data_IF_707162203220
#
_entry.id   IF_707162203220
#
_cell.length_a   1.000
_cell.length_b   1.000
_cell.length_c   1.000
_cell.angle_alpha   90.00
_cell.angle_beta   90.00
_cell.angle_gamma   90.00
#
_symmetry.space_group_name_H-M   'P 1'
#
loop_
_entity.id
_entity.type
_entity.pdbx_description
1 polymer ?
#
# COMPACT_ATOMS: atom_id res chain seq x y z
N UNK A 1 -13.63 8.06 -4.88
CA UNK A 1 -12.70 8.65 -5.72
C UNK A 1 -12.54 9.58 -6.22
N UNK A 2 -13.55 10.05 -6.92
CA UNK A 2 -14.06 11.36 -7.43
C UNK A 2 -14.43 12.26 -6.24
N UNK A 3 -14.35 11.99 -5.24
CA UNK A 3 -14.22 13.16 -3.85
C UNK A 3 -12.91 13.23 -3.25
N UNK A 4 -12.50 11.89 -3.74
CA UNK A 4 -10.57 12.38 -3.47
C UNK A 4 -10.04 13.38 -4.23
N UNK A 5 -10.09 13.03 -5.09
CA UNK A 5 -9.56 13.89 -6.90
C UNK A 5 -10.04 15.48 -6.27
N UNK A 6 -11.60 15.17 -6.06
CA UNK A 6 -12.41 16.99 -6.34
C UNK A 6 -11.52 17.65 -4.78
N UNK A 7 -11.53 17.08 -4.08
CA UNK A 7 -10.95 17.96 -2.77
C UNK A 7 -9.43 17.85 -2.50
N UNK A 8 -8.69 17.68 -3.49
CA UNK A 8 -7.76 17.49 -3.77
C UNK A 8 -6.58 16.67 -3.25
N UNK A 9 -7.01 15.91 -2.27
CA UNK A 9 -5.88 14.63 -1.50
C UNK A 9 -5.17 13.63 -2.66
N UNK A 10 -4.09 13.60 -2.35
CA UNK A 10 -2.83 12.66 -2.99
C UNK A 10 -2.95 11.88 -3.64
N UNK A 11 -3.24 11.10 -3.40
CA UNK A 11 -3.72 9.58 -3.71
C UNK A 11 -4.74 8.74 -2.69
N UNK A 12 -5.53 7.71 -3.52
CA UNK A 12 -6.29 6.75 -3.26
C UNK A 12 -5.87 5.15 -3.32
N UNK A 13 -5.91 4.16 -2.40
CA UNK A 13 -5.05 3.12 -2.17
C UNK A 13 -6.37 1.87 -2.17
N UNK A 14 -6.54 1.03 -2.55
CA UNK A 14 -7.01 -0.02 -2.73
C UNK A 14 -6.07 -1.28 -1.63
N UNK A 15 -6.83 -2.45 -1.21
CA UNK A 15 -6.02 -3.81 -1.00
C UNK A 15 -6.58 -4.80 -2.10
N UNK A 16 -5.42 -5.87 -2.37
CA UNK A 16 -5.29 -6.70 -2.86
C UNK A 16 -6.15 -8.30 -1.87
N UNK A 17 -7.56 -8.02 -1.88
CA UNK A 17 -8.05 -9.04 -1.24
C UNK A 17 -8.97 -10.09 -2.24
N UNK A 18 -9.75 -11.49 -1.65
CA UNK A 18 -10.15 -12.17 -3.30
C UNK A 18 -11.67 -11.93 -2.86
N UNK A 19 -11.33 -11.81 -1.06
CA UNK A 19 -12.43 -12.30 -0.27
C UNK A 19 -12.13 -10.71 0.85
N UNK A 20 -13.91 -10.29 1.41
CA UNK A 20 -14.12 -9.05 2.32
C UNK A 20 -12.15 -9.27 3.58
N UNK A 21 -11.73 -8.50 3.86
CA UNK A 21 -11.15 -7.94 4.70
C UNK A 21 -11.67 -8.03 6.45
N UNK A 22 -13.46 -7.91 6.26
CA UNK A 22 -13.73 -7.78 7.74
C UNK A 22 -15.05 -8.33 7.17
N UNK A 23 -16.17 -8.89 8.00
CA UNK A 23 -17.29 -9.14 7.99
C UNK A 23 -17.35 -10.65 7.43
N UNK A 24 -18.53 -11.44 6.74
CA UNK A 24 -19.02 -12.70 5.81
C UNK A 24 -18.19 -12.92 4.92
N UNK A 25 -17.56 -14.15 4.93
CA UNK A 25 -17.04 -13.93 3.40
C UNK A 25 -17.73 -13.77 2.08
N UNK A 26 -19.33 -13.60 2.01
CA UNK A 26 -19.89 -13.51 0.85
C UNK A 26 -19.90 -12.16 0.75
N UNK A 27 -19.54 -11.24 1.17
CA UNK A 27 -19.46 -9.52 1.50
C UNK A 27 -18.96 -9.64 -0.21
N UNK A 28 -19.28 -8.07 -0.84
CA UNK A 28 -18.84 -7.84 -1.27
C UNK A 28 -17.07 -7.52 -1.63
N UNK A 29 -16.25 -7.98 -2.77
CA UNK A 29 -15.03 -7.81 -2.82
C UNK A 29 -14.36 -7.52 -3.87
N UNK A 30 -13.87 -6.33 -4.53
CA UNK A 30 -13.65 -6.18 -5.94
C UNK A 30 -12.11 -6.80 -6.55
N UNK A 31 -12.65 -7.32 -6.85
CA UNK A 31 -10.76 -7.78 -7.83
C UNK A 31 -9.84 -6.26 -8.03
N UNK A 32 -8.86 -6.58 -7.82
CA UNK A 32 -8.13 -5.36 -7.58
C UNK A 32 -7.48 -4.97 -9.09
N UNK A 33 -6.87 -5.56 -9.84
CA UNK A 33 -6.61 -4.47 -11.27
C UNK A 33 -7.71 -4.40 -12.15
N UNK A 34 -8.87 -5.10 -11.86
CA UNK A 34 -10.37 -4.41 -12.64
C UNK A 34 -10.26 -2.80 -11.95
N UNK A 35 -10.42 -2.59 -10.08
CA UNK A 35 -10.85 -1.54 -9.75
C UNK A 35 -9.81 -0.86 -10.14
N UNK A 36 -7.98 -1.20 -9.96
CA UNK A 36 -6.94 0.39 -10.79
C UNK A 36 -7.84 0.45 -12.17
N UNK A 37 -8.07 -0.01 -12.93
CA UNK A 37 -8.65 0.19 -14.10
C UNK A 37 -9.33 1.49 -14.33
N UNK A 38 -10.30 1.28 -12.99
CA UNK A 38 -11.33 2.32 -12.90
C UNK A 38 -11.16 3.35 -12.28
N UNK A 39 -10.03 3.23 -11.29
CA UNK A 39 -9.35 4.37 -10.74
C UNK A 39 -8.53 5.21 -11.71
N UNK A 40 -7.85 4.44 -12.89
CA UNK A 40 -7.49 5.31 -13.45
C UNK A 40 -8.21 6.44 -14.42
N UNK A 41 -9.55 6.10 -14.71
CA UNK A 41 -10.42 6.41 -15.79
C UNK A 41 -11.48 7.62 -14.89
N UNK A 42 -11.74 7.16 -13.63
CA UNK A 42 -12.79 8.34 -12.71
C UNK A 42 -11.96 9.24 -11.89
N UNK A 43 -10.38 9.37 -11.95
CA UNK A 43 -9.32 10.24 -11.01
C UNK A 43 -8.70 10.97 -12.43
N UNK A 44 -8.41 12.34 -11.94
CA UNK A 44 -7.42 13.20 -12.91
C UNK A 44 -6.38 13.41 -12.46
N UNK A 45 -6.20 14.05 -10.75
CA UNK A 45 -5.01 14.67 -10.06
C UNK A 45 -4.71 13.16 -9.30
N UNK A 46 -5.28 12.73 -8.34
CA UNK A 46 -4.80 11.77 -7.75
C UNK A 46 -4.18 10.72 -7.90
N UNK A 47 -2.85 10.33 -7.27
CA UNK A 47 -2.26 8.79 -7.38
C UNK A 47 -3.23 8.06 -7.42
N UNK A 48 -2.83 6.92 -7.45
CA UNK A 48 -3.76 5.55 -6.98
C UNK A 48 -3.07 4.45 -7.20
N UNK A 49 -3.40 3.82 -6.27
CA UNK A 49 -2.56 2.54 -6.13
C UNK A 49 -2.67 1.26 -4.76
N UNK A 50 -2.24 -0.09 -5.15
CA UNK A 50 -2.80 -1.01 -4.38
C UNK A 50 -2.14 -1.10 -2.84
N UNK A 51 -2.52 -1.08 -2.24
CA UNK A 51 -1.63 -1.61 -0.89
C UNK A 51 -1.79 -2.88 0.17
N UNK A 52 -0.75 -3.85 -0.53
CA UNK A 52 -0.04 -4.18 -1.59
C UNK A 52 -0.47 -5.09 -2.42
N UNK A 53 -0.18 -5.70 -3.58
CA UNK A 53 -0.59 -6.55 -4.30
C UNK A 53 0.20 -7.65 -3.62
N UNK A 54 -0.59 -9.26 -3.98
CA UNK A 54 0.30 -10.22 -2.96
C UNK A 54 0.55 -11.07 -4.20
N UNK A 55 2.08 -11.77 -3.99
CA UNK A 55 3.05 -11.98 -5.33
C UNK A 55 2.49 -13.26 -5.66
N UNK A 56 1.99 -13.65 -4.90
CA UNK A 56 1.20 -15.31 -4.66
C UNK A 56 0.03 -15.38 -5.30
N UNK A 57 -0.58 -14.19 -5.14
CA UNK A 57 -2.42 -14.12 -6.23
C UNK A 57 -2.33 -14.44 -7.62
N UNK A 58 -0.76 -13.93 -8.45
CA UNK A 58 -0.71 -13.74 -9.90
C UNK A 58 0.63 -13.82 -10.67
N UNK A 59 0.71 -14.41 -11.44
CA UNK A 59 2.21 -14.47 -12.22
C UNK A 59 2.76 -13.06 -12.40
N UNK A 60 3.77 -13.00 -12.17
CA UNK A 60 4.56 -11.86 -12.17
C UNK A 60 4.60 -11.00 -13.35
N UNK A 61 4.88 -11.59 -14.54
CA UNK A 61 4.69 -10.90 -16.26
C UNK A 61 3.72 -10.62 -16.20
N UNK A 62 2.17 -11.37 -15.67
CA UNK A 62 1.07 -10.29 -15.95
C UNK A 62 0.62 -9.88 -15.15
N UNK A 63 0.88 -9.45 -14.36
CA UNK A 63 1.39 -8.16 -13.39
C UNK A 63 1.65 -7.11 -13.68
N UNK A 64 3.31 -7.37 -14.10
CA UNK A 64 3.48 -6.15 -14.86
C UNK A 64 3.28 -5.50 -16.35
N UNK A 65 2.06 -6.59 -16.95
CA UNK A 65 1.94 -6.44 -18.14
C UNK A 65 0.72 -5.37 -17.70
N UNK A 66 -0.22 -6.09 -16.84
CA UNK A 66 -1.72 -5.29 -16.23
C UNK A 66 -1.06 -3.77 -15.45
N UNK A 67 -0.63 -3.44 -14.91
CA UNK A 67 0.22 -2.83 -14.14
C UNK A 67 0.80 -1.39 -15.11
N UNK A 68 1.32 -1.77 -16.02
CA UNK A 68 1.92 -0.59 -17.43
C UNK A 68 0.13 -0.53 -18.03
N UNK A 69 -0.33 -1.34 -18.55
CA UNK A 69 -1.48 -0.95 -19.16
C UNK A 69 -2.35 0.22 -18.22
N UNK A 70 -2.29 -0.31 -16.83
CA UNK A 70 -3.24 1.33 -16.06
C UNK A 70 -2.11 2.27 -15.71
N UNK A 71 -1.38 2.64 -16.08
CA UNK A 71 -0.17 3.15 -15.77
C UNK A 71 -0.56 4.36 -17.38
N UNK A 72 -0.28 3.62 -18.58
CA UNK A 72 -0.63 4.00 -19.59
C UNK A 72 -2.07 4.72 -19.35
N UNK A 73 -3.22 4.39 -19.05
CA UNK A 73 -4.43 4.71 -18.77
C UNK A 73 -4.67 5.82 -17.85
N UNK A 74 -3.87 5.94 -17.20
CA UNK A 74 -3.48 7.49 -16.13
C UNK A 74 -2.69 8.61 -16.34
N UNK A 75 -1.64 8.19 -17.53
CA UNK A 75 -1.09 8.88 -17.46
C UNK A 75 -0.04 9.22 -16.85
N UNK A 76 0.87 7.77 -16.24
CA UNK A 76 1.42 7.93 -15.04
C UNK A 76 1.24 8.60 -13.70
N UNK A 77 0.47 7.81 -12.89
CA UNK A 77 -0.24 8.30 -11.40
C UNK A 77 -0.58 6.79 -10.93
N UNK A 78 0.15 5.54 -11.56
CA UNK A 78 0.22 4.38 -10.96
C UNK A 78 0.99 4.48 -9.58
N UNK A 79 0.28 4.20 -8.83
CA UNK A 79 1.64 3.76 -7.43
C UNK A 79 1.40 2.15 -7.25
N UNK A 80 2.69 1.62 -7.48
CA UNK A 80 2.60 0.01 -7.44
C UNK A 80 3.15 -0.21 -6.08
N UNK A 81 2.50 -0.96 -5.12
CA UNK A 81 2.52 -1.83 -3.85
C UNK A 81 2.52 -3.04 -4.19
N UNK A 82 3.46 -3.75 -3.64
CA UNK A 82 3.90 -5.23 -3.57
C UNK A 82 4.18 -5.62 -2.42
N UNK A 83 3.92 -7.13 -1.59
CA UNK A 83 3.77 -7.66 -0.75
C UNK A 83 3.99 -9.44 -1.36
N UNK A 84 4.45 -9.87 0.17
CA UNK A 84 4.35 -11.13 0.16
C UNK A 84 3.38 -12.08 0.31
N UNK A 85 2.04 -11.59 0.76
CA UNK A 85 0.57 -11.92 0.70
C UNK A 85 0.48 -12.53 2.03
N UNK A 86 -0.57 -12.37 2.83
CA UNK A 86 -0.62 -13.03 4.14
C UNK A 86 -1.86 -13.89 4.74
N UNK A 87 -2.94 -13.66 3.50
CA UNK A 87 -4.54 -14.14 3.91
C UNK A 87 -4.62 -15.71 3.54
N UNK A 88 -4.52 -16.78 4.47
CA UNK A 88 -4.15 -17.92 3.74
C UNK A 88 -5.30 -18.50 3.57
N UNK A 89 -6.60 -17.98 4.58
CA UNK A 89 -7.85 -18.04 4.06
C UNK A 89 -8.71 -18.27 2.30
N UNK A 90 -8.46 -16.97 2.00
CA UNK A 90 -8.21 -16.87 0.66
C UNK A 90 -7.71 -17.86 -0.47
N UNK A 91 -6.61 -17.87 0.07
CA UNK A 91 -5.63 -18.75 -0.62
C UNK A 91 -6.11 -20.19 -1.23
N UNK A 92 -7.08 -20.93 0.26
CA UNK A 92 -7.46 -21.76 0.86
C UNK A 92 -9.06 -21.76 -0.13
N UNK A 93 -9.64 -20.64 -0.03
CA UNK A 93 -11.15 -20.57 -0.72
C UNK A 93 -10.91 -20.84 -2.11
N UNK A 94 -9.72 -20.12 -2.71
CA UNK A 94 -9.92 -20.30 -4.54
C UNK A 94 -8.79 -20.63 -5.29
N UNK A 95 -8.45 -21.92 -4.48
CA UNK A 95 -7.76 -22.94 -4.56
C UNK A 95 -6.57 -22.56 -5.18
N UNK A 96 -5.88 -21.57 -4.77
CA UNK A 96 -4.50 -21.27 -4.54
C UNK A 96 -3.02 -21.83 -3.89
N UNK A 97 -2.06 -22.01 -4.19
CA UNK A 97 -0.87 -21.97 -3.40
C UNK A 97 -0.49 -21.78 -2.31
N UNK A 98 -0.57 -21.98 -0.76
CA UNK A 98 -0.15 -20.51 -0.06
C UNK A 98 1.09 -21.61 0.49
N UNK A 99 2.19 -20.88 0.31
CA UNK A 99 3.80 -21.55 0.52
C UNK A 99 3.97 -21.23 1.89
N UNK A 100 4.87 -21.24 2.68
CA UNK A 100 5.61 -20.92 3.98
C UNK A 100 5.89 -19.40 3.35
N UNK A 101 5.96 -18.76 4.34
CA UNK A 101 6.64 -17.18 4.37
C UNK A 101 8.23 -16.94 4.01
N UNK A 102 8.87 -18.29 3.71
CA UNK A 102 10.35 -17.88 3.19
C UNK A 102 10.34 -18.40 1.70
N UNK A 103 9.04 -18.92 1.40
CA UNK A 103 9.04 -19.14 -0.03
C UNK A 103 8.14 -18.02 -0.60
N UNK A 104 7.33 -17.45 -0.09
CA UNK A 104 6.66 -16.10 -0.34
C UNK A 104 7.39 -14.83 -0.51
N UNK A 105 8.88 -15.19 0.55
CA UNK A 105 9.65 -13.45 0.38
C UNK A 105 10.57 -13.89 -0.70
N UNK A 106 10.76 -15.41 -1.22
CA UNK A 106 11.69 -15.55 -2.50
C UNK A 106 11.08 -15.57 -3.61
N UNK A 107 9.59 -15.90 -3.75
CA UNK A 107 8.84 -15.50 -4.79
C UNK A 107 8.58 -14.06 -4.86
N UNK A 108 8.93 -13.11 -3.95
CA UNK A 108 8.36 -11.84 -4.17
C UNK A 108 9.91 -10.86 -4.62
N UNK A 109 11.30 -11.85 -4.24
CA UNK A 109 12.11 -10.98 -4.87
C UNK A 109 12.61 -10.79 -6.49
N UNK A 110 12.36 -12.48 -6.87
CA UNK A 110 12.15 -12.76 -7.99
C UNK A 110 11.25 -12.21 -8.79
N UNK A 111 9.61 -11.76 -8.72
CA UNK A 111 8.59 -11.40 -8.74
C UNK A 111 9.09 -9.67 -9.15
N UNK A 112 9.52 -9.04 -8.23
CA UNK A 112 10.02 -7.60 -8.43
C UNK A 112 10.73 -7.26 -9.33
N UNK A 113 12.48 -8.21 -9.54
CA UNK A 113 13.11 -8.49 -10.46
C UNK A 113 12.48 -8.57 -11.72
N UNK A 114 11.81 -9.63 -12.23
CA UNK A 114 10.91 -9.51 -13.12
C UNK A 114 10.07 -8.12 -13.96
N UNK A 115 9.30 -8.17 -12.97
CA UNK A 115 8.60 -6.68 -13.05
C UNK A 115 9.36 -5.86 -13.64
N UNK A 116 10.57 -5.49 -12.80
CA UNK A 116 11.14 -4.09 -13.25
C UNK A 116 12.26 -4.54 -14.05
N UNK A 117 12.62 -5.81 -14.98
CA UNK A 117 13.04 -5.81 -16.20
C UNK A 117 11.58 -5.41 -17.30
N UNK A 118 10.64 -6.22 -17.29
CA UNK A 118 9.55 -5.98 -18.27
C UNK A 118 9.64 -4.65 -18.74
N UNK A 119 9.21 -3.56 -16.86
CA UNK A 119 9.46 -2.28 -17.58
C UNK A 119 10.20 -1.41 -18.02
N UNK A 120 11.37 -1.88 -17.75
CA UNK A 120 12.76 -1.54 -18.22
C UNK A 120 13.63 -1.90 -19.62
N UNK A 121 13.55 -3.24 -19.66
CA UNK A 121 13.96 -3.52 -20.93
C UNK A 121 13.49 -3.71 -22.12
N UNK A 122 14.12 -3.59 -22.95
CA UNK A 122 13.02 -3.86 -24.76
C UNK A 122 12.42 -5.45 -24.21
N UNK A 123 13.39 -6.59 -23.71
CA UNK A 123 12.75 -7.66 -23.35
C UNK A 123 13.66 -8.68 -22.55
N UNK A 124 13.05 -9.49 -21.82
CA UNK A 124 13.55 -10.22 -20.55
C UNK A 124 13.27 -11.61 -20.52
N UNK A 125 14.62 -12.20 -20.36
CA UNK A 125 14.43 -13.34 -20.10
C UNK A 125 15.17 -13.89 -18.88
N UNK A 126 14.28 -14.78 -17.49
CA UNK A 126 14.80 -15.15 -16.25
C UNK A 126 15.07 -16.62 -16.36
N UNK A 127 15.54 -16.86 -15.39
CA UNK A 127 15.70 -18.55 -15.17
C UNK A 127 15.97 -18.26 -13.44
N UNK A 128 14.98 -17.92 -12.93
CA UNK A 128 14.31 -18.21 -11.66
C UNK A 128 14.36 -19.58 -10.96
N UNK A 129 13.93 -19.65 -9.69
CA UNK A 129 13.77 -21.06 -8.80
C UNK A 129 12.42 -21.04 -9.27
N UNK A 130 11.52 -19.77 -9.16
CA UNK A 130 10.06 -20.04 -8.99
C UNK A 130 9.05 -19.24 -10.22
N UNK A 131 10.17 -18.45 -11.49
CA UNK A 131 9.37 -18.06 -12.06
C UNK A 131 10.66 -18.23 -13.13
N UNK A 132 10.13 -18.50 -14.65
CA UNK A 132 10.70 -18.42 -15.70
C UNK A 132 10.57 -17.82 -17.03
N UNK A 133 11.04 -17.00 -17.63
CA UNK A 133 10.73 -15.74 -18.75
C UNK A 133 11.53 -16.09 -20.11
N UNK A 134 11.31 -16.21 -21.29
CA UNK A 134 12.18 -16.38 -22.38
C UNK A 134 11.71 -15.47 -23.07
N UNK A 135 12.87 -14.23 -23.40
CA UNK A 135 12.67 -13.38 -24.02
C UNK A 135 11.05 -12.36 -24.55
N UNK A 136 10.70 -12.10 -23.73
CA UNK A 136 9.43 -11.81 -23.09
C UNK A 136 9.47 -10.38 -23.22
N UNK A 137 8.92 -9.72 -24.29
CA UNK A 137 8.63 -8.59 -24.40
C UNK A 137 7.22 -8.30 -23.64
N UNK A 138 7.58 -6.92 -23.05
CA UNK A 138 6.44 -5.84 -22.99
C UNK A 138 6.32 -4.59 -23.44
N UNK A 139 5.32 -4.41 -24.38
CA UNK A 139 4.73 -3.18 -24.69
C UNK A 139 3.21 -2.84 -24.72
N UNK A 140 2.66 -2.12 -24.06
CA UNK A 140 3.59 -0.72 -24.27
C UNK A 140 4.42 -0.57 -23.06
N UNK A 141 5.41 0.12 -22.52
CA UNK A 141 6.06 0.44 -21.46
C UNK A 141 5.15 1.19 -20.21
N UNK A 142 5.23 1.50 -18.95
CA UNK A 142 4.80 2.22 -18.22
C UNK A 142 5.33 3.76 -18.68
N UNK A 143 4.20 5.05 -18.64
CA UNK A 143 4.60 6.14 -18.93
C UNK A 143 5.99 6.58 -17.69
N UNK A 144 5.61 6.46 -16.74
CA UNK A 144 6.44 6.81 -15.52
C UNK A 144 8.20 6.10 -15.75
N UNK A 145 9.42 7.21 -15.53
CA UNK A 145 10.14 6.86 -15.93
C UNK A 145 11.06 6.47 -14.72
N UNK A 146 12.30 5.57 -14.51
CA UNK A 146 12.23 4.26 -15.10
C UNK A 146 11.02 3.80 -15.15
N UNK A 147 9.95 3.28 -14.13
CA UNK A 147 9.00 2.74 -14.01
C UNK A 147 8.31 2.67 -12.84
N UNK A 148 6.69 2.95 -12.89
CA UNK A 148 6.22 3.19 -11.65
C UNK A 148 7.15 3.21 -10.16
N UNK A 149 6.49 4.37 -8.90
CA UNK A 149 7.12 3.77 -8.00
C UNK A 149 6.58 2.51 -6.77
N UNK A 150 7.39 1.94 -6.60
CA UNK A 150 7.59 0.69 -5.63
C UNK A 150 7.16 0.80 -4.41
N UNK A 151 6.06 0.65 -3.86
CA UNK A 151 5.95 0.05 -2.51
C UNK A 151 6.04 -1.07 -1.88
N UNK A 152 6.79 -1.32 -1.20
CA UNK A 152 6.82 -2.70 -0.68
C UNK A 152 6.26 -2.67 0.78
N UNK A 153 5.31 -3.73 1.27
CA UNK A 153 4.45 -3.42 2.56
C UNK A 153 5.28 -4.39 3.90
N UNK A 154 5.20 -4.03 4.66
CA UNK A 154 5.87 -4.54 6.09
C UNK A 154 6.54 -4.23 7.03
N UNK A 155 7.09 -4.66 7.88
CA UNK A 155 8.06 -3.99 8.94
C UNK A 155 8.99 -4.79 9.63
N UNK A 156 9.12 -6.04 9.20
CA UNK A 156 10.33 -7.30 9.26
C UNK A 156 11.33 -6.92 8.36
N UNK A 157 12.93 -7.39 8.91
CA UNK A 157 14.17 -7.63 8.47
C UNK A 157 14.09 -8.16 6.80
N UNK A 158 13.08 -9.24 6.16
CA UNK A 158 13.05 -9.55 5.10
C UNK A 158 12.30 -8.58 4.15
N UNK A 159 11.35 -7.71 4.53
CA UNK A 159 10.66 -6.42 4.06
C UNK A 159 11.35 -5.38 4.09
N UNK A 160 12.36 -5.09 5.00
CA UNK A 160 13.77 -4.23 4.51
C UNK A 160 14.58 -4.39 3.55
N UNK A 161 15.21 -5.87 3.67
CA UNK A 161 16.03 -5.85 2.59
C UNK A 161 15.65 -5.72 1.43
N UNK A 162 14.59 -5.83 0.98
CA UNK A 162 13.81 -5.79 -0.35
C UNK A 162 13.83 -4.35 -0.23
N UNK A 163 13.10 -4.06 0.49
CA UNK A 163 12.78 -1.94 0.13
C UNK A 163 14.00 -1.24 -0.16
N UNK A 164 15.44 -1.94 0.32
CA UNK A 164 16.40 -1.55 0.53
C UNK A 164 17.45 -1.46 -1.09
N UNK A 165 16.44 -2.70 -1.22
CA UNK A 165 17.23 -2.94 -3.32
C UNK A 165 16.23 -2.51 -4.66
N UNK A 166 14.88 -2.26 -4.14
CA UNK A 166 14.16 -2.22 -5.22
C UNK A 166 13.01 -0.89 -4.56
N UNK A 167 12.61 -0.86 -3.62
CA UNK A 167 11.62 0.46 -3.18
C UNK A 167 12.06 1.80 -3.63
N UNK A 168 10.77 2.40 -3.92
CA UNK A 168 11.13 3.41 -4.06
C UNK A 168 10.10 4.21 -2.46
N UNK A 169 9.50 3.20 -1.69
CA UNK A 169 9.08 3.38 -0.07
C UNK A 169 8.56 1.95 0.21
N UNK A 170 8.48 2.25 1.62
CA UNK A 170 8.64 1.52 2.45
C UNK A 170 7.18 1.65 3.61
N UNK A 171 5.93 0.59 3.28
CA UNK A 171 4.92 1.02 4.32
C UNK A 171 4.86 -0.08 5.53
N UNK A 172 4.23 0.78 6.52
CA UNK A 172 4.50 0.07 7.73
C UNK A 172 2.88 0.57 8.04
N UNK A 173 1.78 -0.74 8.55
CA UNK A 173 0.80 -0.82 9.33
C UNK A 173 1.00 -0.60 10.92
N UNK A 174 0.92 0.45 11.34
CA UNK A 174 0.68 0.41 12.95
C UNK A 174 0.65 1.78 13.12
N UNK A 175 1.50 1.63 14.58
CA UNK A 175 2.04 3.05 15.34
C UNK A 175 3.30 3.62 14.98
N UNK A 176 3.76 4.88 15.41
CA UNK A 176 4.90 5.38 15.16
C UNK A 176 5.80 4.66 15.82
N UNK A 177 6.06 3.77 16.98
CA UNK A 177 6.80 2.90 17.66
C UNK A 177 6.98 1.99 16.46
N UNK A 178 6.32 1.42 15.62
CA UNK A 178 6.32 0.86 14.73
C UNK A 178 6.91 0.65 13.86
N UNK A 179 6.58 1.74 13.30
CA UNK A 179 7.92 2.45 11.67
C UNK A 179 8.85 3.04 12.11
N UNK A 180 9.46 3.82 13.71
CA UNK A 180 10.88 3.83 14.07
C UNK A 180 11.73 2.67 13.97
N UNK A 181 11.17 1.34 14.32
CA UNK A 181 11.73 0.35 14.38
C UNK A 181 11.84 -0.38 12.83
N UNK A 182 10.72 -0.19 12.00
CA UNK A 182 11.27 -0.36 10.70
C UNK A 182 12.06 0.61 9.97
N UNK A 183 12.10 1.51 10.06
CA UNK A 183 13.35 2.48 9.70
C UNK A 183 14.64 2.37 10.29
N UNK A 184 15.04 1.90 11.31
CA UNK A 184 16.03 1.24 11.97
C UNK A 184 16.47 0.07 11.18
N UNK A 185 15.59 -0.81 10.37
CA UNK A 185 16.03 -2.05 9.58
C UNK A 185 16.29 -1.52 8.36
N UNK A 186 15.51 -0.66 7.97
CA UNK A 186 15.67 -0.32 6.61
C UNK A 186 16.98 0.56 6.16
N UNK A 187 17.30 1.33 7.30
CA UNK A 187 18.89 2.25 7.46
C UNK A 187 20.16 1.17 7.28
N UNK A 188 19.63 0.01 8.03
CA UNK A 188 20.84 -1.20 7.91
C UNK A 188 21.06 -1.49 6.63
N UNK A 189 19.60 -2.33 6.33
CA UNK A 189 19.80 -2.76 5.25
C UNK A 189 19.82 -1.99 3.76
N UNK A 190 19.66 -0.41 3.96
CA UNK A 190 20.93 0.41 2.78
C UNK A 190 21.74 0.49 2.74
N UNK A 191 22.35 0.93 4.61
CA UNK A 191 24.05 0.63 4.22
C UNK A 191 24.54 -0.81 4.17
N UNK A 192 23.74 -1.71 4.38
CA UNK A 192 24.11 -2.88 3.46
C UNK A 192 24.48 -3.58 1.81
N UNK A 193 23.49 -2.38 1.37
CA UNK A 193 22.95 -1.95 0.54
C UNK A 193 23.90 -1.28 -0.65
N UNK A 194 24.85 -0.58 0.17
CA UNK A 194 25.58 0.87 -0.46
C UNK A 194 24.26 1.65 -0.91
N UNK A 195 23.27 1.64 -0.34
CA UNK A 195 21.93 2.22 -0.78
C UNK A 195 22.20 4.00 -0.34
N UNK A 196 21.68 5.34 -0.18
CA UNK A 196 21.18 6.25 0.76
C UNK A 196 19.92 5.97 0.70
N UNK A 197 19.28 5.87 2.31
CA UNK A 197 17.83 5.56 3.04
C UNK A 197 16.84 6.64 2.66
N UNK A 198 17.54 7.48 2.18
CA UNK A 198 16.86 9.10 2.10
C UNK A 198 16.07 8.99 0.69
N UNK A 199 16.56 7.61 -0.08
CA UNK A 199 16.02 6.99 -1.63
C UNK A 199 14.93 6.44 -1.13
N UNK A 200 14.79 5.80 -0.31
CA UNK A 200 13.32 5.15 0.10
C UNK A 200 12.44 5.67 0.89
N UNK A 201 11.54 6.51 0.78
CA UNK A 201 10.39 7.04 1.73
C UNK A 201 10.03 6.01 2.92
N UNK A 202 9.45 6.34 3.93
CA UNK A 202 8.99 5.68 5.06
C UNK A 202 7.61 6.35 4.60
N UNK A 203 6.52 5.32 4.76
CA UNK A 203 5.02 5.69 4.96
C UNK A 203 4.57 4.40 5.82
N UNK A 204 3.87 4.99 6.37
CA UNK A 204 2.94 4.30 7.47
C UNK A 204 1.41 4.85 7.23
N UNK A 205 0.67 3.10 7.72
CA UNK A 205 -0.75 2.88 7.10
C UNK A 205 -1.73 2.97 8.85
N UNK A 206 -1.74 3.94 9.26
CA UNK A 206 -2.49 3.88 10.07
C UNK A 206 -4.29 4.01 10.27
N UNK A 207 -5.27 3.04 10.93
CA UNK A 207 -6.65 3.55 10.84
C UNK A 207 -6.91 4.82 11.49
N UNK A 208 -8.13 5.42 10.69
CA UNK A 208 -9.11 6.99 10.94
C UNK A 208 -10.27 7.23 11.45
N UNK A 209 -10.47 7.77 12.01
CA UNK A 209 -11.33 7.89 12.98
C UNK A 209 -11.43 9.68 13.68
N UNK A 210 -11.82 10.54 12.33
CA UNK A 210 -11.79 11.78 12.65
C UNK A 210 -13.50 12.24 12.82
N UNK A 211 -13.81 13.27 13.63
CA UNK A 211 -15.02 13.72 13.60
C UNK A 211 -14.91 15.52 14.18
N UNK A 212 -15.97 16.15 14.21
CA UNK A 212 -15.97 17.31 14.75
C UNK A 212 -16.19 17.58 16.60
N UNK A 213 -15.92 16.34 16.92
CA UNK A 213 -15.62 15.89 18.63
C UNK A 213 -14.78 14.77 18.82
N UNK A 214 -14.07 14.91 19.78
CA UNK A 214 -13.74 13.44 20.34
C UNK A 214 -14.45 12.67 20.65
N UNK A 215 -15.56 12.84 21.31
CA UNK A 215 -16.77 11.91 21.39
C UNK A 215 -16.98 10.95 20.43
N UNK A 216 -17.77 11.44 19.28
CA UNK A 216 -17.27 11.14 18.39
C UNK A 216 -16.80 10.69 17.24
N UNK A 217 -15.47 10.75 17.24
CA UNK A 217 -14.58 9.96 16.89
C UNK A 217 -13.93 8.72 17.43
N UNK A 218 -14.28 8.69 19.10
CA UNK A 218 -14.19 7.51 19.39
C UNK A 218 -15.07 6.35 19.12
N UNK A 219 -16.35 6.92 19.17
CA UNK A 219 -17.32 6.00 18.70
C UNK A 219 -17.58 5.44 17.49
N UNK A 220 -16.62 6.59 16.59
CA UNK A 220 -16.48 5.70 14.90
C UNK A 220 -15.34 4.92 14.98
N UNK A 221 -14.66 5.26 15.85
CA UNK A 221 -13.35 4.35 15.89
C UNK A 221 -13.57 2.88 16.19
N UNK A 222 -14.50 2.55 17.57
CA UNK A 222 -14.36 1.44 18.04
C UNK A 222 -16.02 0.82 17.29
N UNK A 223 -17.12 1.54 16.12
CA UNK A 223 -17.52 0.74 15.49
C UNK A 223 -16.99 -0.30 14.67
N UNK A 224 -15.61 1.02 13.65
CA UNK A 224 -14.53 0.39 12.58
C UNK A 224 -13.83 -1.06 13.38
N UNK A 225 -13.71 -0.76 14.14
CA UNK A 225 -13.22 -1.62 15.46
C UNK A 225 -13.92 -3.20 15.26
N UNK A 226 -15.36 -3.12 15.67
CA UNK A 226 -16.23 -3.54 15.79
C UNK A 226 -16.58 -4.53 14.26
N UNK A 227 -16.51 -3.44 13.19
CA UNK A 227 -16.82 -3.84 11.84
C UNK A 227 -15.81 -4.90 11.01
N UNK A 228 -14.42 -4.72 11.57
CA UNK A 228 -13.09 -5.33 11.58
C UNK A 228 -12.97 -6.68 11.84
N UNK A 229 -14.13 -6.63 13.16
CA UNK A 229 -13.74 -8.26 14.25
C UNK A 229 -12.61 -8.02 15.20
N UNK A 230 -12.11 -6.71 15.30
CA UNK A 230 -10.90 -6.26 16.00
C UNK A 230 -11.49 -5.49 17.01
N UNK A 231 -10.55 -5.95 18.41
CA UNK A 231 -10.66 -4.81 19.78
C UNK A 231 -10.02 -3.56 19.64
N UNK A 232 -10.51 -2.78 19.93
CA UNK A 232 -9.47 -1.47 19.36
C UNK A 232 -8.67 -1.17 20.63
N UNK A 233 -7.58 -1.01 20.22
CA UNK A 233 -6.35 -0.92 21.27
C UNK A 233 -6.88 0.34 22.50
N UNK A 234 -6.44 -0.03 23.75
CA UNK A 234 -6.64 0.62 25.22
C UNK A 234 -5.20 1.87 24.33
N UNK A 235 -4.55 1.83 24.36
CA UNK A 235 -3.38 2.68 24.15
C UNK A 235 -3.72 3.78 22.73
N UNK A 236 -4.78 3.59 21.56
CA UNK A 236 -4.90 4.18 20.56
C UNK A 236 -3.90 3.34 19.42
N UNK A 237 -3.13 2.81 19.62
CA UNK A 237 -2.11 2.61 19.09
C UNK A 237 -2.36 1.96 17.47
N UNK A 238 -1.59 2.68 16.43
CA UNK A 238 -2.15 2.30 15.07
C UNK A 238 -2.99 3.12 14.79
N UNK A 239 -3.72 3.95 15.16
CA UNK A 239 -5.47 4.66 14.92
C UNK A 239 -5.08 5.88 15.22
N UNK A 240 -5.24 7.10 14.58
CA UNK A 240 -5.51 8.28 14.59
C UNK A 240 -6.97 8.80 15.08
N UNK A 241 -6.97 9.14 16.35
CA UNK A 241 -8.63 9.35 16.85
C UNK A 241 -8.91 10.56 17.30
N UNK A 242 -9.63 11.49 16.91
CA UNK A 242 -9.74 13.34 17.23
C UNK A 242 -10.93 13.63 16.35
N UNK A 243 -10.93 15.03 17.05
CA UNK A 243 -10.84 15.93 15.94
C UNK A 243 -9.70 16.66 15.29
N UNK A 244 -9.90 17.60 14.47
CA UNK A 244 -8.76 17.83 13.05
C UNK A 244 -7.64 18.26 14.04
N UNK A 245 -7.28 19.50 15.09
CA UNK A 245 -6.49 19.64 16.24
C UNK A 245 -5.25 18.16 16.81
N UNK A 246 -6.13 17.34 16.99
CA UNK A 246 -5.96 15.71 17.35
C UNK A 246 -5.03 15.39 16.35
N UNK A 247 -5.64 15.08 15.59
CA UNK A 247 -5.46 14.41 14.63
C UNK A 247 -4.13 14.71 14.20
N UNK A 248 -3.91 16.20 13.84
CA UNK A 248 -2.78 16.88 13.49
C UNK A 248 -1.60 16.49 14.21
N UNK A 249 -1.87 16.49 15.91
CA UNK A 249 -1.21 16.21 16.58
C UNK A 249 -0.56 14.70 16.50
N UNK A 250 -1.39 13.86 16.49
CA UNK A 250 -1.31 12.12 15.89
C UNK A 250 -0.02 12.26 14.48
N UNK A 251 -0.53 12.69 13.73
CA UNK A 251 0.42 12.93 12.37
C UNK A 251 1.29 13.26 12.49
N UNK A 252 2.06 14.21 13.33
CA UNK A 252 3.31 14.83 13.84
C UNK A 252 4.24 13.90 14.27
N UNK A 253 3.66 13.00 15.12
CA UNK A 253 3.94 11.43 16.18
C UNK A 253 4.82 11.03 15.03
N UNK A 254 3.91 10.42 13.80
CA UNK A 254 4.37 9.96 13.03
C UNK A 254 5.94 10.83 12.07
N UNK A 255 5.59 11.57 11.59
CA UNK A 255 6.81 12.49 11.37
C UNK A 255 8.20 12.87 11.93
N UNK A 256 8.18 12.86 13.15
CA UNK A 256 8.66 13.00 14.28
C UNK A 256 9.71 11.42 14.19
N UNK A 257 9.37 10.69 13.69
CA UNK A 257 9.76 8.90 13.46
C UNK A 257 10.55 8.37 12.18
N UNK A 258 10.24 9.81 10.79
CA UNK A 258 10.26 10.18 9.82
C UNK A 258 9.53 9.14 9.10
N UNK A 259 8.69 9.28 8.97
CA UNK A 259 7.33 9.40 8.22
C UNK A 259 6.89 10.27 7.84
N UNK A 260 7.26 10.14 6.03
CA UNK A 260 7.24 11.84 4.98
C UNK A 260 5.07 10.93 4.32
N UNK A 261 5.15 9.54 4.29
CA UNK A 261 3.63 10.00 3.54
C UNK A 261 3.29 9.10 4.63
N UNK A 262 1.61 9.42 4.79
CA UNK A 262 0.79 8.75 5.30
C UNK A 262 -0.16 8.04 4.38
N UNK A 263 -0.78 6.60 4.72
CA UNK A 263 -2.12 6.24 3.85
C UNK A 263 -2.81 5.76 5.22
N UNK A 264 -4.27 7.04 5.10
CA UNK A 264 -5.04 6.68 6.29
C UNK A 264 -6.09 5.82 5.60
N UNK A 265 -6.05 4.66 6.66
CA UNK A 265 -7.01 3.79 6.64
C UNK A 265 -8.34 3.74 6.96
N UNK A 266 -9.59 3.93 6.07
CA UNK A 266 -10.86 4.43 6.42
C UNK A 266 -11.78 2.96 6.56
N UNK A 267 -12.70 3.06 7.43
CA UNK A 267 -13.62 1.76 7.71
C UNK A 267 -14.63 2.24 6.31
N UNK A 268 -15.29 1.05 6.29
CA UNK A 268 -16.24 1.01 5.26
C UNK A 268 -17.85 1.06 6.06
N UNK A 269 -19.10 2.02 5.36
CA UNK A 269 -19.02 2.97 4.39
C UNK A 269 -18.04 3.96 4.39
N UNK A 270 -17.60 4.51 3.36
CA UNK A 270 -16.44 5.52 3.53
C UNK A 270 -17.35 6.80 3.53
N UNK A 271 -17.10 7.65 4.78
CA UNK A 271 -17.57 8.90 5.38
C UNK A 271 -16.83 9.71 4.54
N UNK A 272 -17.75 10.41 3.99
CA UNK A 272 -17.61 11.87 2.61
C UNK A 272 -17.22 13.11 3.88
N UNK A 273 -17.40 13.16 5.23
CA UNK A 273 -17.55 14.03 6.16
C UNK A 273 -15.80 13.55 6.52
N UNK A 274 -15.47 12.85 7.10
CA UNK A 274 -14.58 12.49 7.34
C UNK A 274 -13.46 13.22 6.09
N UNK A 275 -13.27 12.58 4.76
CA UNK A 275 -13.17 13.31 4.38
C UNK A 275 -12.69 14.91 3.57
N UNK A 276 -13.48 15.49 3.80
CA UNK A 276 -13.46 16.85 3.95
C UNK A 276 -13.07 17.43 5.35
N UNK A 277 -13.24 16.85 6.34
CA UNK A 277 -12.13 17.61 7.42
C UNK A 277 -10.67 17.06 7.14
N UNK A 278 -10.42 15.89 6.66
CA UNK A 278 -8.81 15.68 6.02
C UNK A 278 -8.74 16.70 5.54
N UNK A 279 -9.34 17.13 4.23
CA UNK A 279 -8.92 18.13 3.27
C UNK A 279 -8.73 19.76 3.72
N UNK A 280 -9.62 19.84 4.54
CA UNK A 280 -9.88 21.57 4.98
C UNK A 280 -9.39 21.93 6.16
N UNK A 281 -9.37 20.57 6.78
CA UNK A 281 -8.75 21.06 8.65
C UNK A 281 -7.64 20.58 8.54
N UNK A 282 -7.42 19.33 8.69
CA UNK A 282 -6.66 18.38 8.58
C UNK A 282 -4.67 18.87 8.13
N UNK A 283 -5.53 18.71 6.65
CA UNK A 283 -4.11 19.13 5.49
C UNK A 283 -3.30 20.13 5.99
N UNK A 284 -3.86 21.47 5.95
CA UNK A 284 -3.27 22.56 6.21
C UNK A 284 -2.84 23.07 7.74
N UNK A 285 -2.87 22.15 8.40
CA UNK A 285 -2.71 22.08 9.86
C UNK A 285 -1.09 21.40 9.77
N UNK A 286 -0.82 20.45 8.90
CA UNK A 286 0.68 19.72 8.75
C UNK A 286 1.23 20.72 7.52
N UNK A 287 1.05 21.58 7.06
CA UNK A 287 2.01 22.38 6.09
C UNK A 287 3.11 23.23 6.76
#
# INVERSE_FOLDING_TARGET
MRLVDELGLQSVWGADHLLPFAGPDDGACFETLTSLSAMALVTKRARFGVLVNGVVYREPAILAKASAQVDQMSGGRLEFGIGAGWAEREFRAYGLPFPDVAERFARLEEAIEIIVSLWTRPRTTFEGRYYQLHDAPLVPKPVQSPHPPITIGGSGWRTARLAARFASRLNVVGSPAKAAMAFERLQRCCEEAGRAVEEVELSAHPKVAIATSQARAEELALGQAEALGETFPADGSGWIVGSPPQAIAQLQRYAEVGVSHVVLGLGHPFDAELLRLLATEVLPGLS
#
